data_IF_692832479278
#
_entry.id   IF_692832479278
#
_cell.length_a   1.000
_cell.length_b   1.000
_cell.length_c   1.000
_cell.angle_alpha   90.00
_cell.angle_beta   90.00
_cell.angle_gamma   90.00
#
_symmetry.space_group_name_H-M   'P 1'
#
loop_
_entity.id
_entity.type
_entity.pdbx_description
1 polymer ?
#
# COMPACT_ATOMS: atom_id res chain seq x y z
N UNK A 1 -9.49 -6.04 17.28
CA UNK A 1 -9.42 -5.82 18.84
C UNK A 1 -8.29 -4.82 18.73
N UNK A 2 -8.54 -3.51 19.49
CA UNK A 2 -7.33 -2.53 19.30
C UNK A 2 -6.46 -2.55 21.01
N UNK A 3 -5.29 -2.44 20.71
CA UNK A 3 -4.74 -2.10 21.67
C UNK A 3 -3.69 -0.58 20.97
N UNK A 4 -4.40 0.32 22.30
CA UNK A 4 -4.22 1.65 21.82
C UNK A 4 -2.69 1.91 21.97
N UNK A 5 -2.20 2.93 20.83
CA UNK A 5 -0.88 3.23 20.33
C UNK A 5 -0.13 1.71 20.20
N UNK A 6 -1.03 1.40 19.97
CA UNK A 6 0.29 -0.57 19.21
C UNK A 6 -0.19 -0.58 17.96
N UNK A 7 -1.52 -1.13 17.79
CA UNK A 7 -2.27 -2.26 16.28
C UNK A 7 -3.21 -1.78 16.26
N UNK A 8 -4.21 -1.74 15.74
CA UNK A 8 -5.13 -1.80 15.29
C UNK A 8 -5.17 -3.33 14.21
N UNK A 9 -6.42 -4.42 15.03
CA UNK A 9 -6.75 -5.52 14.25
C UNK A 9 -7.84 -5.71 13.34
N UNK A 10 -8.65 -5.89 12.59
CA UNK A 10 -10.00 -5.55 12.44
C UNK A 10 -10.43 -6.67 11.42
N UNK A 11 -11.50 -6.92 11.87
CA UNK A 11 -11.84 -8.32 11.30
C UNK A 11 -13.18 -7.93 10.63
N UNK A 12 -13.55 -8.46 9.04
CA UNK A 12 -15.05 -8.11 8.30
C UNK A 12 -16.04 -9.37 9.67
N UNK A 13 -17.22 -8.22 8.98
CA UNK A 13 -18.44 -9.05 10.13
C UNK A 13 -18.63 -10.53 9.59
N UNK A 14 -18.36 -10.66 8.47
CA UNK A 14 -18.66 -12.04 8.17
C UNK A 14 -17.22 -13.13 8.91
N UNK A 15 -16.26 -12.81 9.55
CA UNK A 15 -15.09 -13.55 9.82
C UNK A 15 -15.67 -14.52 11.46
N UNK A 16 -16.14 -15.83 10.75
CA UNK A 16 -16.16 -16.49 12.15
C UNK A 16 -14.97 -17.39 13.19
N UNK A 17 -13.75 -16.84 12.15
CA UNK A 17 -12.42 -17.69 12.62
C UNK A 17 -12.56 -19.11 12.32
N UNK A 18 -13.49 -19.72 11.48
CA UNK A 18 -13.08 -20.89 10.70
C UNK A 18 -12.85 -21.09 9.21
N UNK A 19 -13.15 -19.92 8.94
CA UNK A 19 -12.81 -19.59 6.80
C UNK A 19 -11.49 -18.87 7.08
N UNK A 20 -10.55 -19.39 6.20
CA UNK A 20 -9.04 -18.49 6.15
C UNK A 20 -9.77 -16.94 5.15
N UNK A 21 -9.43 -16.20 6.03
CA UNK A 21 -9.55 -14.19 5.14
C UNK A 21 -8.58 -13.79 4.83
N UNK A 22 -8.28 -13.02 3.67
CA UNK A 22 -7.31 -12.73 3.38
C UNK A 22 -6.81 -11.55 4.05
N UNK A 23 -5.17 -11.16 4.49
CA UNK A 23 -4.76 -10.08 4.99
C UNK A 23 -4.28 -9.18 4.71
N UNK A 24 -5.08 -7.74 4.54
CA UNK A 24 -4.16 -6.44 4.41
C UNK A 24 -3.19 -5.86 5.13
N UNK A 25 -2.07 -5.76 5.45
CA UNK A 25 -0.94 -4.90 5.96
C UNK A 25 -1.44 -3.61 5.46
N UNK A 26 -1.92 -2.47 6.83
CA UNK A 26 -2.14 -1.25 5.89
C UNK A 26 -1.07 0.14 7.05
N UNK A 27 0.21 0.66 6.24
CA UNK A 27 0.77 1.11 6.73
C UNK A 27 0.80 2.82 6.89
N UNK A 28 0.84 3.51 8.23
CA UNK A 28 -0.19 4.85 8.33
C UNK A 28 1.43 5.86 7.66
N UNK A 29 0.19 7.16 6.99
CA UNK A 29 1.35 8.41 6.74
C UNK A 29 2.25 9.20 8.79
N UNK A 30 3.02 9.97 7.97
CA UNK A 30 3.65 10.67 8.65
C UNK A 30 2.68 11.54 9.68
N UNK A 31 2.84 11.57 10.76
CA UNK A 31 1.58 12.59 11.98
C UNK A 31 0.32 11.87 11.51
N UNK A 32 -0.01 11.08 11.24
CA UNK A 32 -1.36 10.30 11.34
C UNK A 32 -1.06 9.34 12.34
N UNK A 33 -2.04 8.75 12.57
CA UNK A 33 -2.67 7.31 13.74
C UNK A 33 -2.48 5.92 12.95
N UNK A 34 -2.65 5.04 13.25
CA UNK A 34 -2.73 3.65 12.26
C UNK A 34 -3.81 4.10 12.11
N UNK A 35 -5.11 4.44 12.69
CA UNK A 35 -6.34 4.96 12.11
C UNK A 35 -7.06 5.39 10.78
N UNK A 36 -5.98 5.81 9.67
CA UNK A 36 -5.47 6.59 8.54
C UNK A 36 -6.43 5.58 8.05
N UNK A 37 -5.92 4.10 7.83
CA UNK A 37 -6.23 3.12 6.79
C UNK A 37 -7.90 2.57 7.26
N UNK A 38 -8.31 2.20 8.38
CA UNK A 38 -9.69 2.63 8.70
C UNK A 38 -10.27 3.21 8.34
N UNK A 39 -10.06 4.35 8.57
CA UNK A 39 -10.83 5.85 7.82
C UNK A 39 -11.49 5.72 6.24
N UNK A 40 -9.89 5.36 5.78
CA UNK A 40 -9.80 5.56 4.13
C UNK A 40 -11.10 4.35 3.36
N UNK A 41 -10.48 3.00 4.45
CA UNK A 41 -10.95 1.58 3.53
C UNK A 41 -12.91 1.43 4.14
N UNK A 42 -13.43 2.65 5.16
CA UNK A 42 -14.49 2.09 5.26
C UNK A 42 -15.39 2.23 4.39
N UNK A 43 -16.60 1.01 4.19
CA UNK A 43 -17.50 1.01 3.60
C UNK A 43 -16.81 0.33 2.24
N UNK A 44 -15.55 -0.23 2.20
CA UNK A 44 -15.38 -1.21 0.61
C UNK A 44 -14.76 -2.17 1.20
N UNK A 45 -14.38 -3.25 0.44
CA UNK A 45 -14.61 -4.28 0.11
C UNK A 45 -12.94 -4.41 1.18
N UNK A 46 -12.23 -4.06 1.07
CA UNK A 46 -10.56 -3.71 1.81
C UNK A 46 -11.31 -3.87 3.43
N UNK A 47 -12.39 -3.45 3.74
CA UNK A 47 -13.18 -3.50 5.22
C UNK A 47 -14.36 -4.82 5.35
N UNK A 48 -14.82 -5.42 4.57
CA UNK A 48 -15.55 -6.16 4.08
C UNK A 48 -15.26 -7.69 3.91
N UNK A 49 -13.56 -7.46 3.31
CA UNK A 49 -13.63 -8.91 2.94
C UNK A 49 -12.41 -9.29 3.21
N UNK A 50 -11.53 -8.47 4.04
CA UNK A 50 -10.17 -9.08 4.44
C UNK A 50 -9.93 -8.39 6.06
N UNK A 51 -8.84 -8.79 6.34
CA UNK A 51 -9.16 -9.14 7.79
C UNK A 51 -7.35 -8.15 7.58
N UNK A 52 -7.58 -6.60 8.64
CA UNK A 52 -7.02 -5.54 8.22
C UNK A 52 -5.71 -6.02 9.65
N UNK A 53 -4.50 -5.77 9.31
CA UNK A 53 -3.50 -5.39 10.56
C UNK A 53 -2.81 -3.98 10.12
N UNK A 54 -2.87 -3.03 11.13
CA UNK A 54 -2.61 -1.87 10.62
C UNK A 54 -1.64 -1.16 12.44
N UNK A 55 -0.45 -1.98 12.04
CA UNK A 55 0.61 -1.13 12.66
C UNK A 55 0.58 -0.02 13.08
N UNK A 56 1.07 0.18 14.22
CA UNK A 56 1.48 1.91 15.07
C UNK A 56 2.90 2.05 15.39
N UNK A 57 3.54 3.15 14.50
CA UNK A 57 5.44 3.38 15.05
C UNK A 57 5.44 3.51 16.48
N UNK A 58 6.30 3.52 17.11
CA UNK A 58 6.77 4.44 18.35
C UNK A 58 7.69 5.55 18.08
N UNK A 59 7.92 5.86 17.36
CA UNK A 59 8.48 6.71 16.54
C UNK A 59 8.07 8.47 16.77
N UNK A 60 9.12 9.07 16.96
CA UNK A 60 8.25 10.81 17.16
C UNK A 60 8.00 11.45 15.85
N UNK A 61 6.75 11.89 15.91
CA UNK A 61 6.24 12.27 14.78
C UNK A 61 5.36 11.08 14.40
N UNK A 62 5.06 9.87 14.41
CA UNK A 62 4.46 9.04 13.95
C UNK A 62 4.94 8.82 12.52
N UNK A 63 6.19 9.12 12.52
CA UNK A 63 6.75 8.66 10.75
C UNK A 63 7.98 7.62 11.09
N UNK A 64 7.68 6.68 10.07
CA UNK A 64 8.45 5.45 9.75
C UNK A 64 9.92 5.39 9.83
N UNK A 65 10.83 6.36 10.89
CA UNK A 65 12.11 6.66 10.79
C UNK A 65 12.77 5.56 10.77
N UNK A 66 12.64 4.64 12.01
CA UNK A 66 13.60 3.48 12.46
C UNK A 66 13.02 2.29 11.75
N UNK A 67 14.10 2.17 10.34
CA UNK A 67 13.59 0.77 10.20
C UNK A 67 13.61 -0.63 10.80
N UNK A 68 14.97 -0.49 11.62
CA UNK A 68 15.04 -1.83 12.70
C UNK A 68 14.02 -1.82 13.65
N UNK A 69 13.30 -1.00 14.33
CA UNK A 69 12.73 -0.83 15.33
C UNK A 69 11.34 -1.04 14.35
N UNK A 70 11.08 -0.70 13.41
CA UNK A 70 9.85 -1.05 13.37
C UNK A 70 9.24 -1.86 12.38
N UNK A 71 10.41 -2.34 11.64
CA UNK A 71 9.69 -3.87 10.83
C UNK A 71 9.96 -4.83 11.90
N UNK A 72 11.03 -5.03 13.01
CA UNK A 72 10.66 -5.97 14.12
C UNK A 72 8.88 -5.90 15.01
N UNK A 73 8.75 -4.93 14.98
CA UNK A 73 7.16 -4.82 15.11
C UNK A 73 5.87 -5.13 14.24
N UNK A 74 6.43 -4.81 12.93
CA UNK A 74 5.19 -5.33 12.48
C UNK A 74 5.25 -6.82 12.11
N UNK A 75 6.87 -7.41 11.91
CA UNK A 75 6.74 -8.69 11.76
C UNK A 75 6.45 -9.88 13.50
N UNK A 76 6.40 -9.29 14.33
CA UNK A 76 5.65 -9.21 15.70
C UNK A 76 4.31 -9.79 15.55
N UNK A 77 3.99 -8.41 15.20
CA UNK A 77 2.27 -8.21 14.81
C UNK A 77 1.50 -9.36 13.95
N UNK A 78 2.40 -9.23 12.86
CA UNK A 78 2.36 -10.35 11.60
C UNK A 78 2.11 -11.54 12.12
N UNK A 79 2.97 -11.83 13.12
CA UNK A 79 3.21 -13.58 13.38
C UNK A 79 2.08 -13.91 14.33
N UNK A 80 1.71 -12.72 15.22
CA UNK A 80 0.65 -12.97 16.49
C UNK A 80 -0.95 -12.87 15.51
N UNK A 81 -0.74 -12.03 14.53
CA UNK A 81 -2.11 -12.57 13.66
C UNK A 81 -2.45 -13.34 12.53
N UNK A 82 -1.34 -14.13 12.50
CA UNK A 82 -0.89 -15.39 11.59
C UNK A 82 -1.26 -16.37 12.76
N UNK A 83 -1.05 -16.74 14.05
CA UNK A 83 -0.82 -17.48 15.08
C UNK A 83 -2.18 -17.86 15.66
N UNK A 84 -3.14 -16.42 15.64
CA UNK A 84 -4.41 -16.20 16.26
C UNK A 84 -5.73 -16.36 15.52
N UNK A 85 -5.60 -16.13 14.13
CA UNK A 85 -6.58 -15.92 13.45
C UNK A 85 -6.37 -16.43 12.19
N UNK A 86 -7.28 -17.28 11.92
CA UNK A 86 -7.78 -17.89 10.22
C UNK A 86 -7.34 -17.13 8.82
N UNK A 87 -5.91 -16.84 9.04
CA UNK A 87 -5.47 -16.02 7.51
C UNK A 87 -5.37 -17.46 6.23
N UNK A 88 -5.68 -16.59 5.29
CA UNK A 88 -5.27 -17.35 3.94
C UNK A 88 -3.70 -16.23 4.27
N UNK A 89 -2.57 -17.65 4.09
CA UNK A 89 -1.19 -17.02 3.77
C UNK A 89 -0.97 -16.80 2.24
N UNK A 90 -1.93 -17.49 1.36
CA UNK A 90 -1.73 -16.90 -0.15
C UNK A 90 -2.21 -15.59 -0.65
N UNK A 91 -3.19 -15.38 0.25
CA UNK A 91 -3.29 -14.03 0.28
C UNK A 91 -3.57 -12.19 0.85
N UNK A 92 -1.83 -12.25 1.58
CA UNK A 92 -1.21 -11.36 2.08
C UNK A 92 -1.07 -10.34 1.13
N UNK A 93 -1.88 -9.03 1.30
CA UNK A 93 -1.26 -7.79 0.93
C UNK A 93 -1.02 -6.78 1.77
N UNK A 94 0.20 -5.80 0.97
CA UNK A 94 0.61 -4.30 1.58
C UNK A 94 -0.35 -3.31 1.00
N UNK A 95 -0.65 -2.06 2.13
CA UNK A 95 -0.89 -0.75 1.29
C UNK A 95 0.06 -0.13 2.62
N UNK A 96 0.43 1.17 1.76
CA UNK A 96 1.18 2.64 2.59
C UNK A 96 0.92 3.68 1.95
N UNK A 97 0.60 4.62 2.95
CA UNK A 97 0.68 6.20 2.18
C UNK A 97 2.12 6.60 2.64
N UNK A 98 2.40 7.72 1.78
CA UNK A 98 3.52 8.57 2.59
C UNK A 98 4.45 7.48 2.85
N UNK A 99 5.07 7.83 4.54
CA UNK A 99 6.14 7.52 5.53
C UNK A 99 5.45 6.27 5.43
N UNK A 100 4.40 5.52 5.29
CA UNK A 100 4.17 4.49 5.30
C UNK A 100 4.53 3.49 4.64
N UNK A 101 4.16 4.18 3.07
CA UNK A 101 4.55 4.19 1.81
C UNK A 101 6.03 3.27 2.00
N UNK A 102 6.78 4.56 2.55
CA UNK A 102 8.72 4.75 2.40
C UNK A 102 8.82 3.36 2.71
N UNK A 103 7.97 2.99 4.13
CA UNK A 103 8.30 2.00 5.01
C UNK A 103 8.30 0.61 4.30
N UNK A 104 6.52 0.49 3.07
CA UNK A 104 6.91 -0.40 2.93
C UNK A 104 7.82 -0.85 1.73
N UNK A 105 8.10 0.04 0.88
CA UNK A 105 9.10 -0.09 -0.03
C UNK A 105 10.57 -0.33 0.43
N UNK A 106 10.73 0.22 1.44
CA UNK A 106 11.83 -0.15 2.43
C UNK A 106 11.73 -1.82 2.85
N UNK A 107 11.18 -2.04 3.49
CA UNK A 107 10.91 -4.01 3.94
C UNK A 107 11.00 -4.62 2.79
N UNK A 108 10.71 -3.90 1.14
CA UNK A 108 10.43 -4.78 -0.05
C UNK A 108 12.50 -4.49 -0.28
N UNK A 109 12.67 -3.79 -0.16
CA UNK A 109 14.50 -3.81 -0.29
C UNK A 109 15.33 -4.84 0.49
N UNK A 110 14.59 -5.29 1.30
CA UNK A 110 15.73 -6.46 2.55
C UNK A 110 14.90 -6.95 2.12
N UNK A 111 15.64 -8.04 1.44
CA UNK A 111 14.85 -9.82 0.96
C UNK A 111 14.28 -10.51 2.21
N UNK A 112 15.48 -10.43 3.26
CA UNK A 112 14.98 -11.30 4.02
C UNK A 112 13.42 -10.89 4.41
N UNK A 113 13.17 -10.04 5.05
CA UNK A 113 11.80 -9.29 5.45
C UNK A 113 11.09 -9.36 4.23
N UNK A 114 11.16 -9.49 3.12
CA UNK A 114 10.23 -9.33 2.17
C UNK A 114 9.95 -10.75 2.30
N UNK A 115 10.95 -11.92 1.98
CA UNK A 115 10.15 -12.92 2.26
C UNK A 115 9.30 -13.17 3.80
N UNK A 116 9.85 -12.80 4.36
CA UNK A 116 9.39 -12.58 6.10
C UNK A 116 7.61 -12.76 5.65
N UNK A 117 7.59 -11.73 5.52
CA UNK A 117 6.01 -10.82 5.46
C UNK A 117 5.35 -11.49 3.98
N UNK A 118 5.99 -12.04 3.05
CA UNK A 118 5.68 -12.89 1.68
C UNK A 118 4.00 -11.99 1.29
N UNK A 119 4.45 -10.97 1.02
CA UNK A 119 3.54 -9.87 0.28
C UNK A 119 2.90 -10.02 -1.55
N UNK A 120 2.29 -10.91 -1.48
CA UNK A 120 1.39 -10.79 -2.98
C UNK A 120 1.36 -10.18 -3.59
N UNK A 121 0.77 -8.77 -3.42
CA UNK A 121 1.02 -8.01 -4.14
C UNK A 121 1.16 -6.54 -3.12
N UNK A 122 1.52 -5.32 -3.89
CA UNK A 122 1.59 -4.50 -2.87
C UNK A 122 0.72 -2.87 -3.18
N UNK A 123 0.59 -1.94 -2.70
CA UNK A 123 0.02 -0.40 -3.46
C UNK A 123 0.92 0.45 -3.01
N UNK A 124 1.84 0.98 -3.07
CA UNK A 124 2.55 1.98 -2.45
C UNK A 124 1.82 3.36 -2.49
N UNK A 125 1.19 4.25 -2.36
CA UNK A 125 0.45 5.68 -2.40
C UNK A 125 2.09 6.48 -1.83
N UNK A 126 2.72 7.08 -2.60
CA UNK A 126 3.39 8.38 -2.59
C UNK A 126 4.59 8.17 -1.74
N UNK A 127 5.67 6.95 -2.02
CA UNK A 127 7.03 6.48 -1.63
C UNK A 127 7.90 7.18 -2.34
N UNK A 128 9.45 6.93 -1.47
CA UNK A 128 10.31 7.45 -1.88
C UNK A 128 10.79 6.13 -2.35
N UNK A 129 11.93 6.24 -3.35
CA UNK A 129 12.75 5.09 -4.22
C UNK A 129 13.47 4.12 -3.18
N UNK A 130 13.35 3.05 -3.07
CA UNK A 130 14.71 2.00 -2.62
C UNK A 130 14.62 0.93 -3.44
N UNK A 131 15.57 0.26 -3.04
CA UNK A 131 15.81 -0.95 -4.38
C UNK A 131 15.19 -2.08 -3.53
N UNK A 132 13.88 -2.52 -4.23
CA UNK A 132 12.65 -3.42 -4.20
C UNK A 132 13.95 -4.93 -4.77
N UNK A 133 14.34 -5.80 -3.96
CA UNK A 133 14.79 -6.75 -3.62
C UNK A 133 14.59 -8.34 -4.57
N UNK A 134 12.76 -8.44 -4.58
CA UNK A 134 12.57 -9.65 -5.39
C UNK A 134 10.85 -8.88 -5.83
N UNK A 135 10.70 -9.52 -7.19
CA UNK A 135 9.70 -9.30 -8.09
C UNK A 135 8.36 -9.62 -7.01
N UNK A 136 7.39 -8.26 -7.28
CA UNK A 136 6.41 -8.36 -6.44
C UNK A 136 5.44 -7.58 -7.34
N UNK A 137 3.97 -8.24 -7.53
CA UNK A 137 2.64 -7.15 -8.19
C UNK A 137 2.51 -6.10 -7.81
N UNK A 138 2.76 -4.77 -8.34
CA UNK A 138 2.66 -3.64 -7.67
C UNK A 138 1.47 -2.58 -8.59
N UNK A 139 0.86 -2.03 -7.58
CA UNK A 139 -0.21 -0.72 -8.10
C UNK A 139 0.76 0.24 -7.16
N UNK A 140 1.38 1.17 -8.01
CA UNK A 140 2.00 2.25 -7.23
C UNK A 140 1.13 3.73 -7.79
N UNK A 141 1.29 4.36 -6.67
CA UNK A 141 0.11 5.33 -6.93
C UNK A 141 1.03 6.57 -6.31
N UNK A 142 1.07 7.95 -7.62
CA UNK A 142 1.54 8.91 -7.02
C UNK A 142 1.05 10.71 -7.64
N UNK A 143 1.00 11.40 -6.93
CA UNK A 143 0.40 12.79 -7.41
C UNK A 143 1.60 13.32 -8.41
N UNK A 144 0.88 14.29 -9.96
CA UNK A 144 1.60 14.66 -10.82
C UNK A 144 2.61 15.95 -10.06
N UNK A 145 1.79 16.38 -9.19
CA UNK A 145 2.41 17.95 -8.06
C UNK A 145 2.67 17.40 -6.68
N UNK A 146 3.01 16.16 -6.88
CA UNK A 146 3.36 15.56 -4.72
C UNK A 146 4.75 16.52 -4.54
N UNK A 147 4.39 17.71 -3.77
CA UNK A 147 5.85 18.57 -3.46
C UNK A 147 6.34 18.30 -2.52
N UNK A 148 5.65 17.02 -1.37
CA UNK A 148 6.19 16.10 -0.37
C UNK A 148 7.65 15.54 -0.83
N UNK A 149 7.82 14.76 -1.98
CA UNK A 149 8.65 13.99 -2.03
C UNK A 149 9.34 14.85 -2.76
N UNK A 150 10.31 14.17 -3.62
CA UNK A 150 11.39 14.90 -4.47
C UNK A 150 10.81 14.81 -5.70
N UNK A 151 11.25 15.80 -6.95
CA UNK A 151 10.18 15.58 -8.16
C UNK A 151 10.68 14.52 -9.08
N UNK A 152 11.77 13.87 -8.90
CA UNK A 152 11.79 12.52 -9.28
C UNK A 152 11.75 11.72 -8.75
N UNK A 153 11.16 11.23 -7.42
CA UNK A 153 10.46 10.34 -6.33
C UNK A 153 10.29 9.13 -6.89
N UNK A 154 8.52 9.74 -7.48
CA UNK A 154 7.67 8.49 -8.18
C UNK A 154 8.38 8.04 -9.90
N UNK A 155 9.07 8.42 -10.30
CA UNK A 155 9.42 7.58 -11.60
C UNK A 155 10.64 6.87 -11.06
N UNK A 156 11.61 7.22 -10.23
CA UNK A 156 12.50 6.69 -9.25
C UNK A 156 12.06 5.56 -9.22
N UNK A 157 10.87 5.76 -7.86
CA UNK A 157 10.48 4.09 -7.40
C UNK A 157 9.31 3.27 -8.12
N UNK A 158 8.91 3.81 -9.22
CA UNK A 158 8.47 2.52 -10.38
C UNK A 158 9.56 2.24 -11.13
N UNK A 159 10.62 2.97 -11.50
CA UNK A 159 11.94 2.42 -11.76
C UNK A 159 12.63 1.07 -11.00
N UNK A 160 12.09 0.84 -10.13
CA UNK A 160 12.60 -0.35 -8.89
C UNK A 160 11.94 -1.10 -9.04
N UNK A 161 10.62 -1.00 -9.35
CA UNK A 161 9.65 -2.06 -9.26
C UNK A 161 9.98 -2.73 -10.70
N UNK A 162 9.74 -1.76 -11.82
CA UNK A 162 10.26 -2.16 -12.86
C UNK A 162 11.57 -2.93 -13.14
N UNK A 163 12.72 -2.90 -12.77
CA UNK A 163 13.76 -3.72 -12.41
C UNK A 163 13.62 -4.74 -11.91
N UNK A 164 13.08 -5.15 -10.91
CA UNK A 164 12.54 -6.28 -10.20
C UNK A 164 11.96 -6.61 -10.63
N UNK A 165 10.75 -6.35 -11.03
CA UNK A 165 9.41 -7.35 -11.90
C UNK A 165 10.00 -7.55 -13.17
N UNK A 166 11.48 -7.27 -13.62
CA UNK A 166 11.75 -7.54 -15.79
C UNK A 166 11.22 -6.89 -16.18
N UNK A 167 10.58 -5.70 -16.28
CA UNK A 167 9.53 -4.94 -16.74
C UNK A 167 10.24 -4.57 -18.25
N UNK A 168 9.78 -4.60 -19.77
CA UNK A 168 9.97 -3.60 -20.61
C UNK A 168 9.73 -2.49 -20.38
N UNK A 169 10.74 -1.38 -21.28
CA UNK A 169 10.73 -0.09 -20.69
C UNK A 169 9.08 1.09 -21.92
N UNK A 170 8.60 -0.33 -22.43
CA UNK A 170 6.93 -0.03 -22.96
C UNK A 170 5.99 -0.76 -22.43
N UNK A 171 4.95 0.59 -22.12
CA UNK A 171 3.52 0.53 -21.39
C UNK A 171 2.49 0.78 -22.25
N UNK A 172 1.65 0.69 -21.53
CA UNK A 172 0.02 0.72 -22.45
C UNK A 172 -0.70 1.98 -21.35
N UNK A 173 -2.13 2.17 -21.41
CA UNK A 173 -2.77 3.09 -20.58
C UNK A 173 -3.49 1.87 -19.97
N UNK A 174 -3.94 1.75 -18.86
CA UNK A 174 -4.55 0.80 -18.10
C UNK A 174 -6.02 1.38 -17.41
N UNK A 175 -6.81 1.20 -18.34
CA UNK A 175 -8.48 1.60 -18.16
C UNK A 175 -9.39 1.03 -17.75
N UNK A 176 -8.57 -0.11 -16.78
CA UNK A 176 -9.30 -0.70 -15.53
C UNK A 176 -9.49 0.12 -14.47
N UNK A 177 -8.53 1.40 -14.06
CA UNK A 177 -8.73 2.36 -13.14
C UNK A 177 -9.57 3.78 -13.72
N UNK A 178 -11.16 3.48 -13.15
CA UNK A 178 -11.60 5.10 -13.60
C UNK A 178 -11.44 6.07 -12.79
N UNK A 179 -11.56 7.18 -13.38
CA UNK A 179 -11.67 8.78 -12.25
C UNK A 179 -12.73 8.55 -11.70
N UNK A 180 -12.22 9.97 -10.37
CA UNK A 180 -13.35 9.84 -9.34
C UNK A 180 -13.79 11.62 -8.89
N UNK A 181 -14.52 11.65 -8.44
CA UNK A 181 -14.83 13.31 -7.92
C UNK A 181 -13.98 13.50 -6.61
N UNK A 182 -12.85 14.50 -6.92
CA UNK A 182 -11.78 14.35 -5.71
C UNK A 182 -12.74 15.08 -4.73
N UNK A 183 -12.56 15.21 -3.39
CA UNK A 183 -13.05 15.33 -2.40
C UNK A 183 -13.57 16.85 -2.78
N UNK A 184 -12.20 17.71 -3.03
CA UNK A 184 -12.16 18.95 -3.04
C UNK A 184 -12.92 19.23 -4.66
N UNK A 185 -13.79 18.69 -5.53
CA UNK A 185 -14.93 18.97 -6.45
C UNK A 185 -14.42 18.86 -7.86
N UNK A 186 -12.93 18.85 -8.34
CA UNK A 186 -12.77 18.54 -9.39
C UNK A 186 -12.37 16.92 -9.91
N UNK A 187 -12.58 16.74 -10.66
CA UNK A 187 -12.49 15.35 -11.56
C UNK A 187 -11.08 14.94 -11.52
N UNK A 188 -10.62 14.37 -11.10
CA UNK A 188 -9.88 13.17 -10.67
C UNK A 188 -9.55 11.86 -12.16
N UNK A 189 -8.43 12.61 -12.65
CA UNK A 189 -7.55 11.54 -13.85
C UNK A 189 -6.51 10.77 -13.00
N UNK A 190 -6.79 9.58 -13.24
CA UNK A 190 -5.58 8.52 -12.04
C UNK A 190 -4.35 8.14 -13.08
N UNK A 191 -4.43 8.87 -14.50
CA UNK A 191 -3.29 8.13 -15.17
C UNK A 191 -2.52 7.39 -14.94
N UNK A 192 -3.10 6.12 -15.23
CA UNK A 192 -2.78 4.87 -14.99
C UNK A 192 -2.38 4.47 -16.28
N UNK A 193 -0.27 3.82 -16.24
CA UNK A 193 -0.23 2.63 -17.24
C UNK A 193 0.26 1.19 -17.07
N UNK A 194 0.18 0.86 -17.56
CA UNK A 194 0.66 -0.71 -17.38
C UNK A 194 1.97 -1.12 -18.15
N UNK A 195 3.06 -1.90 -17.62
CA UNK A 195 4.28 -1.71 -18.26
C UNK A 195 4.17 -3.44 -18.69
N UNK A 196 4.22 -3.15 -20.07
CA UNK A 196 5.00 -4.98 -20.68
C UNK A 196 5.52 -5.99 -20.27
N UNK A 197 5.82 -7.41 -20.58
CA UNK A 197 6.73 -8.05 -20.47
C UNK A 197 7.08 -8.27 -18.88
N UNK A 198 6.59 -7.84 -18.04
CA UNK A 198 6.80 -7.76 -16.81
C UNK A 198 6.71 -9.42 -16.18
N UNK A 199 7.69 -10.17 -15.35
CA UNK A 199 7.14 -11.60 -14.78
C UNK A 199 6.28 -11.35 -13.63
N UNK A 200 6.16 -9.81 -13.09
CA UNK A 200 4.73 -9.70 -12.39
C UNK A 200 3.94 -8.27 -12.72
N UNK A 201 2.85 -8.19 -12.61
CA UNK A 201 1.62 -6.61 -12.81
C UNK A 201 2.83 -5.49 -12.25
N UNK A 202 3.12 -4.67 -12.99
CA UNK A 202 3.54 -3.74 -12.71
C UNK A 202 2.35 -2.61 -13.04
N UNK A 203 1.94 -1.73 -12.40
CA UNK A 203 1.45 -0.27 -12.60
C UNK A 203 1.06 0.83 -11.91
N UNK A 204 1.35 1.65 -12.68
CA UNK A 204 1.53 2.90 -11.95
C UNK A 204 0.95 3.84 -12.18
N UNK A 205 -0.34 4.39 -11.40
CA UNK A 205 -0.90 5.82 -11.56
C UNK A 205 -0.19 6.89 -11.26
N UNK A 206 -0.13 8.33 -12.26
CA UNK A 206 -0.14 9.18 -11.93
C UNK A 206 -0.80 10.37 -12.04
N UNK A 207 -1.84 10.63 -10.63
CA UNK A 207 -2.76 11.53 -10.99
C UNK A 207 -3.02 12.91 -10.52
N UNK A 208 -4.00 13.50 -11.05
CA UNK A 208 -4.17 14.85 -10.78
C UNK A 208 -4.52 15.36 -9.62
N UNK A 209 -5.49 14.32 -8.62
CA UNK A 209 -6.13 14.68 -7.65
C UNK A 209 -5.68 15.55 -6.61
N UNK A 210 -6.42 17.40 -7.10
CA UNK A 210 -5.69 18.56 -5.97
C UNK A 210 -5.64 18.23 -4.43
N UNK A 211 -6.71 16.94 -3.97
CA UNK A 211 -6.75 17.06 -2.53
C UNK A 211 -4.81 16.88 -1.92
N UNK A 212 -5.29 17.48 -0.77
CA UNK A 212 -3.97 17.65 0.49
C UNK A 212 -3.65 19.11 -0.19
N UNK A 213 -4.13 20.12 0.37
CA UNK A 213 -4.12 21.67 -0.20
C UNK A 213 -2.84 21.86 -1.80
N UNK A 214 -3.37 21.07 -2.58
CA UNK A 214 -3.33 20.90 -4.22
C UNK A 214 -1.47 20.98 -3.87
N UNK A 215 -0.83 20.01 -3.45
CA UNK A 215 0.23 19.19 -2.84
C UNK A 215 -0.06 17.93 -4.42
N UNK A 216 -1.38 17.14 -4.64
CA UNK A 216 -1.26 15.74 -4.34
C UNK A 216 -1.03 14.60 -3.66
N UNK A 217 -0.22 14.70 -2.38
CA UNK A 217 0.69 14.09 -1.79
C UNK A 217 -0.27 13.00 -1.30
N UNK A 218 -1.66 12.70 -1.42
CA UNK A 218 -2.81 11.73 -0.31
C UNK A 218 -2.82 10.84 -0.70
N UNK A 219 -3.70 10.40 -0.71
CA UNK A 219 -4.45 8.61 -1.25
C UNK A 219 -5.69 9.30 -2.09
N UNK A 220 -5.63 9.10 -3.10
CA UNK A 220 -6.65 9.53 -4.67
C UNK A 220 -8.02 8.73 -4.32
N UNK A 221 -8.75 9.71 -4.34
CA UNK A 221 -10.19 9.13 -4.19
C UNK A 221 -10.62 7.75 -4.93
N UNK A 222 -10.19 7.21 -6.20
CA UNK A 222 -9.97 6.11 -6.73
C UNK A 222 -9.15 4.85 -6.17
N UNK A 223 -8.28 5.26 -5.25
CA UNK A 223 -7.07 4.15 -4.72
C UNK A 223 -7.56 2.68 -3.95
N UNK A 224 -8.37 3.03 -3.11
CA UNK A 224 -9.09 2.20 -2.40
C UNK A 224 -9.87 0.95 -3.18
N UNK A 225 -10.82 1.33 -3.90
CA UNK A 225 -11.10 0.79 -5.12
C UNK A 225 -10.49 -0.21 -6.20
N UNK A 226 -9.18 0.34 -6.40
CA UNK A 226 -8.58 0.20 -7.42
C UNK A 226 -7.35 -0.97 -7.05
N UNK A 227 -7.14 -0.84 -5.30
CA UNK A 227 -6.61 -1.50 -4.72
C UNK A 227 -7.35 -2.63 -4.80
N UNK A 228 -8.49 -3.07 -4.32
CA UNK A 228 -9.13 -4.39 -4.26
C UNK A 228 -9.55 -4.98 -5.59
N UNK A 229 -9.39 -4.05 -6.26
CA UNK A 229 -9.59 -4.68 -8.22
C UNK A 229 -8.40 -5.40 -8.56
N UNK A 230 -7.35 -4.84 -8.09
CA UNK A 230 -5.57 -5.23 -8.05
C UNK A 230 -5.86 -6.41 -7.58
N UNK A 231 -5.76 -6.68 -6.32
CA UNK A 231 -6.01 -7.46 -5.52
C UNK A 231 -6.73 -8.34 -5.23
N UNK A 232 -7.35 -8.73 -6.13
CA UNK A 232 -8.57 -9.77 -6.45
C UNK A 232 -7.98 -10.21 -7.83
N UNK A 233 -7.51 -9.36 -8.54
CA UNK A 233 -7.04 -10.26 -9.79
C UNK A 233 -5.63 -11.11 -9.67
N UNK A 234 -4.98 -11.13 -8.52
CA UNK A 234 -3.43 -11.86 -8.12
C UNK A 234 -4.06 -13.12 -7.77
#
# INVERSE_FOLDING_TARGET
MQVAGEKIIDFPASYDGTKPFPLLVALHACGNQNTQWENLTKGSALETDYVRLMPNTTDGGQCWNNYENNIKRIRQQYDEVKANYCIDESRVFGVGHSSGAQMLVNILSHKSDAEYLDFKGVAPVAADPFNVSLAIPVLYIAGKKDTQRGENSAPNTVQKFRAANMCAETSKPYASIQGCTSKDGPQVDPGCIVYDQCSVPTIWCSHNDPSYTNTNHGVPCFAVKSMVDFFKAL
#
